data_IF_842565360974
#
_entry.id   IF_842565360974
#
_cell.length_a   1.000
_cell.length_b   1.000
_cell.length_c   1.000
_cell.angle_alpha   90.00
_cell.angle_beta   90.00
_cell.angle_gamma   90.00
#
_symmetry.space_group_name_H-M   'P 1'
#
loop_
_entity.id
_entity.type
_entity.pdbx_description
1 polymer ?
#
# COMPACT_ATOMS: atom_id res chain seq x y z
N UNK A 1 12.54 21.16 -9.73
CA UNK A 1 13.77 20.88 -9.81
C UNK A 1 14.75 20.22 -8.88
N UNK A 2 16.02 20.13 -9.29
CA UNK A 2 17.13 19.90 -8.23
C UNK A 2 16.91 20.21 -6.92
N UNK A 3 17.02 19.79 -6.19
CA UNK A 3 17.03 20.39 -4.67
C UNK A 3 17.83 19.96 -3.53
N UNK A 4 18.24 20.50 -2.26
CA UNK A 4 18.86 19.73 -1.46
C UNK A 4 17.77 20.37 0.08
N UNK A 5 17.24 20.76 -0.40
CA UNK A 5 15.91 20.69 1.21
C UNK A 5 15.47 19.26 1.47
N UNK A 6 15.75 19.16 2.13
CA UNK A 6 15.30 17.89 3.01
C UNK A 6 13.90 17.92 3.12
N UNK A 7 12.85 19.11 3.04
CA UNK A 7 11.57 18.84 3.58
C UNK A 7 11.26 18.37 2.52
N UNK A 8 11.53 19.02 1.35
CA UNK A 8 11.08 19.11 0.14
C UNK A 8 10.86 17.92 -0.56
N UNK A 9 12.32 16.95 -0.17
CA UNK A 9 12.85 15.73 -0.98
C UNK A 9 12.38 14.69 -0.18
N UNK A 10 11.96 15.11 1.69
CA UNK A 10 10.79 14.09 2.16
C UNK A 10 9.42 13.86 1.74
N UNK A 11 9.06 14.91 1.61
CA UNK A 11 7.62 15.28 0.54
C UNK A 11 7.08 14.46 -0.98
N UNK A 12 8.84 14.75 -1.35
CA UNK A 12 8.72 13.94 -3.44
C UNK A 12 8.21 12.58 -2.93
N UNK A 13 9.80 11.89 -1.82
CA UNK A 13 9.63 10.68 -1.64
C UNK A 13 8.10 10.02 -1.48
N UNK A 14 7.22 10.82 -0.53
CA UNK A 14 6.34 10.01 0.17
C UNK A 14 4.97 10.58 -1.06
N UNK A 15 5.33 11.51 -2.27
CA UNK A 15 4.38 11.70 -3.23
C UNK A 15 4.68 10.58 -4.18
N UNK A 16 5.90 9.84 -4.32
CA UNK A 16 5.73 8.76 -5.34
C UNK A 16 5.59 7.78 -4.66
N UNK A 17 5.66 7.36 -3.47
CA UNK A 17 4.85 5.99 -3.14
C UNK A 17 3.15 6.76 -3.31
N UNK A 18 2.93 7.63 -2.87
CA UNK A 18 1.48 7.79 -3.00
C UNK A 18 0.57 7.22 -4.43
N UNK A 19 1.55 7.65 -5.37
CA UNK A 19 0.85 7.56 -6.99
C UNK A 19 1.12 6.15 -6.88
N UNK A 20 2.49 5.19 -6.92
CA UNK A 20 2.46 3.84 -6.80
C UNK A 20 1.77 2.97 -6.37
N UNK A 21 1.39 3.17 -4.54
CA UNK A 21 0.36 2.49 -3.84
C UNK A 21 -1.06 3.08 -4.61
N UNK A 22 -1.22 4.07 -4.95
CA UNK A 22 -2.63 4.08 -5.38
C UNK A 22 -3.22 3.46 -6.65
N UNK A 23 -2.02 3.41 -7.53
CA UNK A 23 -1.94 2.87 -9.38
C UNK A 23 -1.86 1.72 -8.99
N UNK A 24 -1.45 0.54 -7.71
CA UNK A 24 -1.26 -0.46 -7.83
C UNK A 24 -2.36 -1.01 -6.93
N UNK A 25 -2.75 -0.61 -5.64
CA UNK A 25 -4.52 -0.68 -5.00
C UNK A 25 -5.71 -0.61 -5.66
N UNK A 26 -5.21 0.67 -6.88
CA UNK A 26 -6.51 0.63 -7.71
C UNK A 26 -6.83 -1.01 -8.24
N UNK A 27 -8.41 -0.72 -8.63
CA UNK A 27 -8.83 -2.24 -9.59
C UNK A 27 -8.91 -2.14 -11.03
N UNK A 28 -8.49 -3.07 -11.41
CA UNK A 28 -7.99 -3.23 -12.75
C UNK A 28 -5.97 -3.67 -13.14
N UNK A 29 -6.19 -3.32 -14.03
CA UNK A 29 -4.33 -3.68 -14.48
C UNK A 29 -3.33 -2.68 -14.45
N UNK A 30 -2.37 -2.33 -13.18
CA UNK A 30 -1.70 -1.08 -13.36
C UNK A 30 -0.22 -2.07 -14.14
N UNK A 31 -0.07 -0.73 -14.89
CA UNK A 31 1.07 -0.19 -15.39
C UNK A 31 2.16 0.62 -14.80
N UNK A 32 3.30 -0.05 -14.96
CA UNK A 32 4.25 1.06 -14.66
C UNK A 32 5.44 1.49 -15.32
N UNK A 33 5.17 2.55 -15.97
CA UNK A 33 6.44 3.36 -16.64
C UNK A 33 8.11 2.45 -15.70
N UNK A 34 8.66 2.01 -16.95
CA UNK A 34 9.68 1.37 -16.61
C UNK A 34 10.83 2.86 -16.18
N UNK A 35 11.32 2.17 -14.95
CA UNK A 35 11.98 3.30 -13.92
C UNK A 35 11.66 4.13 -13.00
N UNK A 36 9.79 3.74 -13.11
CA UNK A 36 9.79 4.71 -11.90
C UNK A 36 10.00 4.08 -10.57
N UNK A 37 9.98 2.67 -10.74
CA UNK A 37 10.07 2.02 -9.64
C UNK A 37 11.67 2.31 -8.57
N UNK A 38 12.43 2.87 -9.24
CA UNK A 38 13.70 3.22 -8.32
C UNK A 38 13.80 5.18 -8.78
N UNK A 39 12.73 5.32 -9.29
CA UNK A 39 12.76 7.37 -9.44
C UNK A 39 13.17 7.51 -10.47
N UNK A 40 13.66 6.99 -11.79
CA UNK A 40 14.09 7.28 -13.24
C UNK A 40 13.72 9.27 -13.42
N UNK A 41 14.80 9.68 -13.74
CA UNK A 41 14.47 10.99 -14.40
C UNK A 41 14.75 11.66 -16.04
N UNK A 42 13.69 12.36 -16.18
CA UNK A 42 14.69 13.39 -17.54
C UNK A 42 14.57 14.41 -17.26
N UNK A 43 15.37 14.47 -15.85
CA UNK A 43 15.56 16.22 -15.21
C UNK A 43 14.39 17.17 -15.60
N UNK A 44 12.94 17.03 -15.73
CA UNK A 44 11.92 17.86 -16.55
C UNK A 44 11.33 17.85 -17.87
N UNK A 45 12.48 17.20 -18.45
CA UNK A 45 11.48 17.09 -19.88
C UNK A 45 10.69 16.02 -20.01
N UNK A 46 9.47 16.18 -20.37
CA UNK A 46 8.30 15.55 -20.53
C UNK A 46 7.81 14.60 -21.70
N UNK A 47 8.69 15.44 -22.65
CA UNK A 47 8.86 14.44 -24.08
C UNK A 47 10.01 14.24 -24.86
N UNK A 48 11.07 13.35 -24.45
CA UNK A 48 12.44 12.86 -24.42
C UNK A 48 12.14 12.40 -25.69
N UNK A 49 11.29 11.73 -26.65
CA UNK A 49 11.62 11.41 -27.82
C UNK A 49 12.51 10.92 -28.87
N UNK A 50 13.05 12.05 -29.14
CA UNK A 50 14.28 12.19 -29.66
C UNK A 50 15.67 12.68 -28.88
N UNK A 51 15.58 12.16 -27.97
CA UNK A 51 17.14 11.62 -27.17
C UNK A 51 17.50 11.10 -26.61
N UNK A 52 18.49 10.48 -27.34
CA UNK A 52 19.36 8.65 -27.38
C UNK A 52 20.52 9.37 -26.82
N UNK A 53 20.37 9.34 -25.53
CA UNK A 53 21.61 9.80 -24.52
C UNK A 53 21.18 9.60 -22.79
N UNK A 54 21.68 10.36 -22.06
CA UNK A 54 21.61 9.75 -20.11
C UNK A 54 20.21 10.70 -19.97
N UNK A 55 19.27 11.53 -20.71
CA UNK A 55 18.17 11.85 -20.39
C UNK A 55 17.35 10.90 -20.40
N UNK A 56 17.07 9.88 -21.53
CA UNK A 56 16.47 9.14 -21.46
C UNK A 56 16.77 7.40 -21.21
N UNK A 57 18.16 7.38 -20.99
CA UNK A 57 18.72 5.82 -20.71
C UNK A 57 18.13 5.24 -19.38
N UNK A 58 18.50 4.65 -19.10
CA UNK A 58 18.03 3.98 -18.01
C UNK A 58 19.38 4.11 -16.99
N UNK A 59 19.30 4.59 -15.76
CA UNK A 59 20.61 4.88 -14.84
C UNK A 59 20.67 3.59 -14.14
N UNK A 60 21.60 2.52 -14.07
CA UNK A 60 21.92 1.55 -13.06
C UNK A 60 22.26 1.88 -11.53
N UNK A 61 22.79 3.26 -11.65
CA UNK A 61 23.97 3.21 -10.64
C UNK A 61 23.01 3.92 -9.86
N UNK A 62 22.20 2.73 -8.20
CA UNK A 62 21.24 3.43 -7.47
C UNK A 62 21.84 3.93 -6.25
N UNK A 63 21.16 5.57 -6.10
CA UNK A 63 21.83 5.74 -4.73
C UNK A 63 20.62 5.07 -3.39
N UNK A 64 20.99 5.23 -2.01
CA UNK A 64 19.87 4.66 -0.95
C UNK A 64 18.09 4.90 -1.71
N UNK A 65 18.06 6.29 -2.17
CA UNK A 65 16.74 6.83 -2.17
C UNK A 65 16.15 5.81 -3.20
N UNK A 66 16.31 5.44 -4.06
CA UNK A 66 16.41 5.00 -5.53
C UNK A 66 16.69 3.17 -5.19
N UNK A 67 17.18 2.67 -3.75
CA UNK A 67 17.26 1.39 -3.14
C UNK A 67 15.71 1.37 -2.41
N UNK A 68 15.53 2.03 -1.50
CA UNK A 68 14.03 1.85 -0.99
C UNK A 68 13.08 2.02 -2.09
N UNK A 69 12.55 3.21 -2.59
CA UNK A 69 11.56 3.16 -3.35
C UNK A 69 11.32 1.87 -4.19
N UNK A 70 12.59 1.45 -4.46
CA UNK A 70 12.53 0.17 -5.41
C UNK A 70 11.98 -1.27 -4.28
N UNK A 71 12.54 -1.10 -3.36
CA UNK A 71 12.21 -1.88 -1.93
C UNK A 71 10.48 -2.06 -2.00
N UNK A 72 10.05 -0.82 -1.39
CA UNK A 72 8.52 -0.20 -1.44
C UNK A 72 7.42 -0.46 -2.85
N UNK A 73 8.24 -0.47 -4.24
CA UNK A 73 7.48 -1.08 -5.23
C UNK A 73 7.42 -2.61 -5.03
N UNK A 74 8.67 -3.35 -4.75
CA UNK A 74 8.42 -4.65 -4.85
C UNK A 74 7.50 -5.21 -3.68
N UNK A 75 7.16 -4.88 -2.53
CA UNK A 75 6.99 -5.00 -1.42
C UNK A 75 5.09 -5.03 -1.82
N UNK A 76 4.91 -3.94 -2.77
CA UNK A 76 3.80 -3.30 -2.82
C UNK A 76 3.42 -4.53 -4.11
N UNK A 77 3.62 -4.91 -5.34
CA UNK A 77 3.26 -5.54 -6.19
C UNK A 77 3.83 -7.28 -5.66
N UNK A 78 4.17 -7.44 -4.52
CA UNK A 78 4.19 -8.82 -3.96
C UNK A 78 2.30 -8.58 -3.17
N UNK A 79 2.06 -7.66 -2.71
CA UNK A 79 1.00 -7.36 -1.89
C UNK A 79 -0.40 -7.46 -3.22
N UNK A 80 0.01 -7.15 -4.09
CA UNK A 80 -0.89 -6.99 -5.04
C UNK A 80 -1.51 -8.29 -5.54
N UNK A 81 -0.35 -9.11 -6.07
CA UNK A 81 -0.62 -10.17 -6.15
C UNK A 81 -0.57 -11.31 -4.74
N UNK A 82 -0.35 -10.72 -3.78
CA UNK A 82 -1.47 -12.22 -2.97
C UNK A 82 -2.35 -11.63 -2.49
N UNK A 83 -3.26 -11.21 -3.06
CA UNK A 83 -4.49 -10.12 -2.45
C UNK A 83 -5.19 -10.38 -3.84
N UNK A 84 -6.48 -11.36 -3.80
CA UNK A 84 -7.24 -11.16 -4.94
C UNK A 84 -8.48 -10.47 -5.06
N UNK A 85 -8.58 -9.89 -3.62
CA UNK A 85 -9.42 -8.56 -3.66
C UNK A 85 -9.06 -7.16 -4.57
N UNK A 86 -7.59 -7.15 -4.92
CA UNK A 86 -7.35 -6.16 -5.92
C UNK A 86 -7.35 -6.36 -7.13
N UNK A 87 -7.58 -7.91 -7.74
CA UNK A 87 -7.27 -8.39 -8.96
C UNK A 87 -8.47 -8.74 -9.69
N UNK A 88 -9.79 -8.37 -9.12
CA UNK A 88 -11.19 -8.80 -9.27
C UNK A 88 -11.33 -8.67 -11.27
N UNK A 89 -12.26 -9.79 -11.33
CA UNK A 89 -13.01 -9.38 -12.72
C UNK A 89 -14.31 -8.37 -12.95
N UNK A 90 -14.86 -8.46 -11.52
CA UNK A 90 -15.71 -7.98 -11.74
C UNK A 90 -16.40 -6.80 -10.97
N UNK A 91 -16.60 -5.33 -11.15
CA UNK A 91 -16.67 -4.52 -10.10
C UNK A 91 -17.70 -4.68 -9.31
N UNK A 92 -17.04 -3.94 -7.57
CA UNK A 92 -18.00 -4.37 -6.41
C UNK A 92 -19.06 -3.54 -6.67
N UNK A 93 -20.40 -3.71 -5.93
CA UNK A 93 -21.48 -3.52 -5.98
C UNK A 93 -22.02 -2.55 -5.11
N UNK A 94 -21.09 -2.37 -3.71
CA UNK A 94 -21.40 -1.37 -2.83
C UNK A 94 -22.72 -1.85 -2.17
N UNK A 95 -23.28 -2.89 -2.02
CA UNK A 95 -24.19 -3.36 -1.50
C UNK A 95 -24.18 -4.89 -0.52
N UNK A 96 -25.11 -4.65 0.70
CA UNK A 96 -24.80 -6.12 0.82
C UNK A 96 -24.88 -7.22 -0.22
N UNK A 97 -23.71 -8.24 0.09
CA UNK A 97 -23.77 -9.47 -0.54
C UNK A 97 -24.63 -10.28 -0.35
N UNK A 98 -24.70 -11.04 -0.83
CA UNK A 98 -26.24 -12.27 -0.56
C UNK A 98 -25.36 -13.14 0.20
N UNK A 99 -24.08 -13.23 0.25
CA UNK A 99 -23.21 -14.39 1.34
C UNK A 99 -23.15 -13.78 2.76
N UNK A 100 -22.66 -12.80 2.68
CA UNK A 100 -22.00 -12.34 3.84
C UNK A 100 -23.15 -10.77 4.35
N UNK A 101 -24.04 -10.55 4.06
CA UNK A 101 -24.55 -9.85 4.32
C UNK A 101 -23.99 -8.35 4.80
N UNK A 102 -22.47 -8.12 3.93
CA UNK A 102 -21.83 -7.03 4.65
C UNK A 102 -21.74 -6.34 3.16
N UNK A 103 -21.47 -4.99 2.59
CA UNK A 103 -21.04 -4.71 1.67
C UNK A 103 -19.77 -4.93 1.22
N UNK A 104 -19.67 -5.58 -0.10
CA UNK A 104 -18.11 -5.91 -0.51
C UNK A 104 -17.16 -4.79 -0.54
N UNK A 105 -18.26 -3.48 -0.52
CA UNK A 105 -17.10 -2.15 -0.79
C UNK A 105 -17.27 -0.90 0.24
N UNK A 106 -16.86 -0.26 0.71
CA UNK A 106 -17.83 0.76 1.92
C UNK A 106 -16.70 2.07 1.71
N UNK A 107 -16.92 3.16 1.51
CA UNK A 107 -16.39 4.37 1.92
C UNK A 107 -16.57 5.27 3.27
N UNK A 108 -15.57 5.13 3.44
CA UNK A 108 -15.58 6.31 5.34
C UNK A 108 -15.62 7.65 5.03
N UNK A 109 -16.05 8.36 5.85
CA UNK A 109 -15.47 9.22 6.10
C UNK A 109 -14.32 9.52 7.33
N UNK A 110 -13.44 10.58 7.85
CA UNK A 110 -12.32 9.99 9.09
C UNK A 110 -13.19 9.64 10.28
N UNK A 111 -14.28 10.27 10.60
CA UNK A 111 -15.30 10.23 11.75
C UNK A 111 -15.91 8.62 11.78
N UNK A 112 -15.44 7.93 11.04
CA UNK A 112 -15.66 6.44 10.88
C UNK A 112 -17.20 6.03 10.18
N UNK A 113 -17.71 6.97 9.54
CA UNK A 113 -19.66 6.72 9.47
C UNK A 113 -18.82 6.80 8.08
N UNK A 114 -20.09 6.25 7.13
CA UNK A 114 -20.12 5.82 5.88
C UNK A 114 -20.43 7.11 4.99
N UNK A 115 -19.79 7.63 3.81
CA UNK A 115 -19.64 8.47 2.70
C UNK A 115 -21.11 8.96 2.54
N UNK A 116 -21.90 10.50 3.00
CA UNK A 116 -23.19 10.59 2.48
C UNK A 116 -23.01 11.13 1.35
N UNK A 117 -23.95 11.42 0.25
CA UNK A 117 -24.10 12.36 -0.98
C UNK A 117 -23.37 13.69 -0.60
N UNK A 118 -23.74 14.11 0.68
CA UNK A 118 -23.14 15.41 0.61
C UNK A 118 -21.79 15.71 0.94
N UNK A 119 -21.14 14.60 1.67
CA UNK A 119 -19.81 14.25 1.35
C UNK A 119 -19.32 14.53 -0.14
N UNK A 120 -19.30 13.47 -0.52
CA UNK A 120 -19.16 13.34 -1.95
C UNK A 120 -19.45 14.47 -2.95
N UNK A 121 -20.47 15.34 -2.62
CA UNK A 121 -20.14 16.73 -3.41
C UNK A 121 -19.58 17.65 -2.80
N UNK A 122 -18.97 17.69 -1.64
CA UNK A 122 -18.14 18.74 -1.26
C UNK A 122 -16.83 18.61 -1.53
N UNK A 123 -16.86 19.73 -2.08
CA UNK A 123 -15.22 20.54 -2.87
C UNK A 123 -13.86 20.76 -1.68
N UNK A 124 -14.55 20.58 -0.83
CA UNK A 124 -13.52 20.79 0.84
C UNK A 124 -12.92 18.90 1.15
N UNK A 125 -13.65 18.29 0.85
CA UNK A 125 -12.76 17.32 1.32
C UNK A 125 -11.49 16.59 0.29
N UNK A 126 -10.59 16.06 0.89
CA UNK A 126 -9.27 15.76 0.34
C UNK A 126 -9.01 14.41 1.37
N UNK A 127 -9.85 13.75 1.87
CA UNK A 127 -9.20 12.82 2.24
C UNK A 127 -10.61 11.64 2.39
N UNK A 128 -10.20 10.13 2.40
CA UNK A 128 -11.05 9.27 2.40
C UNK A 128 -11.04 7.80 2.91
N UNK A 129 -11.42 7.24 3.63
CA UNK A 129 -10.89 5.25 3.61
C UNK A 129 -12.08 4.74 2.58
N UNK A 130 -11.77 3.89 2.54
CA UNK A 130 -12.26 2.56 1.34
C UNK A 130 -11.78 1.26 2.61
N UNK A 131 -12.91 0.93 2.60
CA UNK A 131 -12.58 -0.77 3.11
C UNK A 131 -13.33 -1.66 2.04
N UNK A 132 -12.73 -2.41 1.53
CA UNK A 132 -12.97 -3.62 0.67
C UNK A 132 -12.54 -5.27 1.11
N UNK A 133 -13.96 -5.28 1.36
CA UNK A 133 -13.98 -6.82 2.42
C UNK A 133 -13.94 -7.83 1.77
N UNK A 134 -13.06 -8.62 2.12
CA UNK A 134 -12.65 -9.80 1.72
C UNK A 134 -12.78 -10.95 1.77
N UNK A 135 -13.83 -10.97 2.61
CA UNK A 135 -14.54 -12.21 2.52
C UNK A 135 -16.11 -11.95 2.55
N UNK A 136 -16.23 -11.22 1.69
CA UNK A 136 -17.74 -10.73 0.62
C UNK A 136 -17.16 -10.86 -0.87
N UNK A 137 -16.01 -11.38 -1.54
CA UNK A 137 -16.07 -11.73 -2.76
C UNK A 137 -17.06 -12.68 -3.39
N UNK A 138 -18.04 -12.53 -4.21
CA UNK A 138 -18.86 -13.08 -5.16
C UNK A 138 -18.47 -13.76 -6.46
N UNK A 139 -16.92 -14.29 -6.05
CA UNK A 139 -16.15 -14.32 -7.56
C UNK A 139 -15.59 -15.91 -7.08
N UNK A 140 -15.48 -17.13 -7.92
CA UNK A 140 -14.63 -18.24 -8.17
C UNK A 140 -13.85 -18.34 -8.62
N UNK A 141 -12.94 -19.39 -8.07
CA UNK A 141 -12.08 -19.41 -8.79
C UNK A 141 -12.06 -20.31 -10.73
N UNK A 142 -10.63 -21.14 -10.86
CA UNK A 142 -10.79 -21.81 -12.21
C UNK A 142 -11.53 -23.30 -12.16
N UNK A 143 -12.01 -23.36 -10.68
CA UNK A 143 -12.10 -24.84 -10.23
C UNK A 143 -13.65 -24.89 -9.44
N UNK A 144 -14.23 -23.35 -9.56
CA UNK A 144 -14.96 -22.96 -8.99
C UNK A 144 -15.06 -23.21 -7.38
N UNK A 145 -14.23 -23.15 -6.93
CA UNK A 145 -14.08 -22.88 -4.91
C UNK A 145 -14.52 -20.89 -5.08
N UNK A 146 -15.05 -20.68 -3.59
CA UNK A 146 -15.24 -18.97 -3.48
C UNK A 146 -13.99 -18.85 -3.14
N UNK A 147 -13.71 -17.84 -3.67
CA UNK A 147 -12.31 -16.85 -3.74
C UNK A 147 -12.31 -16.11 -2.12
N UNK A 148 -11.83 -16.41 -1.16
CA UNK A 148 -11.65 -15.32 0.11
C UNK A 148 -10.27 -14.85 0.06
N UNK A 149 -10.31 -13.56 0.59
CA UNK A 149 -9.18 -12.65 0.89
C UNK A 149 -9.53 -12.04 2.50
N UNK A 150 -7.94 -11.73 3.11
CA UNK A 150 -8.03 -10.70 4.02
C UNK A 150 -9.07 -9.13 3.78
N UNK A 151 -9.78 -8.45 4.68
CA UNK A 151 -10.37 -7.53 4.44
C UNK A 151 -9.36 -6.01 4.57
N UNK A 152 -9.34 -5.70 3.53
CA UNK A 152 -8.52 -3.87 3.20
C UNK A 152 -9.12 -2.74 3.95
N UNK A 153 -8.25 -2.20 4.78
CA UNK A 153 -8.48 -0.92 4.59
C UNK A 153 -7.80 0.53 4.06
N UNK A 154 -8.20 1.15 3.04
CA UNK A 154 -7.55 1.74 2.28
C UNK A 154 -7.67 3.40 3.02
N UNK A 155 -6.28 4.14 3.71
CA UNK A 155 -7.12 5.70 4.34
C UNK A 155 -5.80 6.41 3.29
N UNK A 156 -6.80 7.92 2.43
CA UNK A 156 -5.99 8.41 1.58
C UNK A 156 -6.41 9.68 2.63
N UNK A 157 -5.49 10.65 2.59
CA UNK A 157 -5.30 12.10 3.16
C UNK A 157 -4.74 12.58 2.06
N UNK A 158 -5.26 13.52 1.11
CA UNK A 158 -4.96 13.95 -0.19
C UNK A 158 -4.42 15.64 0.16
N UNK A 159 -5.02 16.11 1.68
CA UNK A 159 -5.03 17.65 2.31
C UNK A 159 -3.25 18.26 2.85
N UNK A 160 -3.48 18.88 2.61
CA UNK A 160 -2.47 19.60 3.06
C UNK A 160 -1.72 19.72 4.83
N UNK A 161 -2.81 19.24 5.84
CA UNK A 161 -2.83 18.88 7.47
C UNK A 161 -3.15 17.33 7.54
N UNK A 162 -2.29 16.78 8.63
CA UNK A 162 -3.00 15.85 9.07
C UNK A 162 -4.02 15.70 9.40
N UNK A 163 -4.84 14.55 9.51
CA UNK A 163 -6.34 14.06 9.55
C UNK A 163 -6.33 13.06 10.77
N UNK A 164 -7.15 13.11 11.60
CA UNK A 164 -7.46 11.30 12.31
C UNK A 164 -8.98 10.89 11.78
N UNK A 165 -8.55 9.34 11.57
CA UNK A 165 -9.40 8.64 11.35
C UNK A 165 -9.90 7.60 12.30
N UNK A 166 -11.38 7.53 12.57
CA UNK A 166 -11.43 6.33 13.65
C UNK A 166 -11.55 4.94 12.80
N UNK A 167 -10.85 4.13 12.74
CA UNK A 167 -11.07 3.17 12.54
C UNK A 167 -12.06 2.14 12.69
N UNK A 168 -12.63 1.44 11.42
CA UNK A 168 -13.84 0.43 11.95
C UNK A 168 -14.49 -0.58 12.98
N UNK A 169 -15.21 -0.45 13.27
CA UNK A 169 -15.35 -1.40 14.55
C UNK A 169 -15.33 -2.92 13.62
N UNK A 170 -14.65 -3.83 14.27
CA UNK A 170 -14.01 -5.32 14.43
C UNK A 170 -14.57 -6.09 15.62
N UNK A 171 -14.09 -7.64 15.37
CA UNK A 171 -14.41 -8.58 16.49
C UNK A 171 -13.20 -8.23 17.93
N UNK A 172 -13.51 -8.35 19.00
CA UNK A 172 -13.08 -7.89 20.45
C UNK A 172 -11.47 -8.42 19.88
N UNK A 173 -11.47 -10.03 19.46
CA UNK A 173 -10.22 -10.59 19.76
C UNK A 173 -9.37 -10.67 18.26
N UNK A 174 -10.38 -9.41 17.04
CA UNK A 174 -9.59 -9.01 15.93
C UNK A 174 -8.65 -7.80 16.19
N UNK A 175 -7.65 -7.46 15.28
CA UNK A 175 -6.94 -6.22 14.84
C UNK A 175 -6.74 -6.06 13.66
N UNK A 176 -6.74 -4.33 13.20
CA UNK A 176 -6.65 -4.25 12.41
C UNK A 176 -4.82 -3.78 12.30
N UNK A 177 -4.25 -4.43 11.59
CA UNK A 177 -2.82 -4.54 10.94
C UNK A 177 -2.17 -3.43 9.73
N UNK A 178 -1.68 -2.30 10.77
CA UNK A 178 -1.17 -1.14 9.49
C UNK A 178 0.24 -2.25 9.18
N UNK A 179 -0.34 -2.52 7.33
CA UNK A 179 0.56 -2.75 6.68
C UNK A 179 1.46 -1.62 6.11
N UNK A 180 1.32 -1.07 5.59
CA UNK A 180 2.33 0.18 5.42
C UNK A 180 1.77 1.70 5.55
N UNK A 181 2.82 2.62 5.86
CA UNK A 181 2.35 3.85 5.34
C UNK A 181 3.36 4.49 4.33
N UNK A 182 2.79 5.59 3.67
CA UNK A 182 3.94 5.90 2.47
C UNK A 182 4.43 7.07 3.47
N UNK A 183 4.26 7.74 4.38
CA UNK A 183 5.42 7.97 5.40
C UNK A 183 6.57 7.33 5.60
N UNK A 184 6.32 6.25 5.89
CA UNK A 184 7.50 5.77 6.13
C UNK A 184 8.19 5.14 4.47
N UNK A 185 9.88 5.27 4.73
CA UNK A 185 10.24 4.95 3.81
C UNK A 185 10.67 3.38 3.12
N UNK A 186 10.31 2.59 4.00
CA UNK A 186 10.47 1.23 3.76
C UNK A 186 9.01 0.53 4.64
N UNK A 187 7.98 -0.18 4.10
CA UNK A 187 7.58 -1.18 4.62
C UNK A 187 7.69 -1.39 6.41
N UNK A 188 6.63 -1.66 7.25
CA UNK A 188 7.23 -2.23 8.43
C UNK A 188 7.42 -3.52 8.35
N UNK A 189 8.59 -4.01 8.97
CA UNK A 189 8.57 -6.05 9.68
C UNK A 189 7.92 -6.47 10.20
N UNK A 190 6.93 -5.30 11.12
CA UNK A 190 6.00 -6.21 11.72
C UNK A 190 4.86 -5.41 11.84
N UNK A 191 3.58 -5.42 11.69
CA UNK A 191 2.37 -4.68 11.50
C UNK A 191 2.29 -4.31 13.31
N UNK A 192 2.31 -3.12 12.88
CA UNK A 192 1.54 -2.05 14.45
C UNK A 192 -0.36 -2.62 14.24
N UNK A 193 -0.54 -2.91 15.45
CA UNK A 193 -1.70 -3.49 15.54
C UNK A 193 -2.72 -2.36 16.33
N UNK A 194 -3.81 -2.40 15.77
CA UNK A 194 -5.17 -1.33 16.53
C UNK A 194 -6.28 -2.24 16.48
N UNK A 195 -6.89 -2.02 17.57
CA UNK A 195 -8.23 -2.02 17.96
C UNK A 195 -9.11 -1.41 17.10
N UNK A 196 -10.66 -1.91 16.69
CA UNK A 196 -11.84 -1.36 16.19
C UNK A 196 -12.08 -0.68 16.86
N UNK A 197 -12.22 0.63 16.30
CA UNK A 197 -13.04 2.02 16.53
C UNK A 197 -11.83 3.16 17.42
N UNK A 198 -10.75 2.65 17.34
CA UNK A 198 -9.54 3.37 17.30
C UNK A 198 -8.67 4.30 16.89
N UNK A 199 -8.38 5.46 16.91
CA UNK A 199 -8.37 6.69 16.09
C UNK A 199 -6.46 6.22 15.79
N UNK A 200 -6.59 6.71 14.43
CA UNK A 200 -5.40 6.50 13.63
C UNK A 200 -5.14 8.06 13.26
N UNK A 201 -4.10 8.76 13.73
CA UNK A 201 -3.33 10.01 13.33
C UNK A 201 -2.84 9.76 12.04
N UNK A 202 -3.20 10.27 10.59
CA UNK A 202 -2.93 10.12 9.80
C UNK A 202 -1.97 11.41 8.93
N UNK A 203 -0.77 11.31 8.71
CA UNK A 203 0.02 12.71 8.20
C UNK A 203 -0.88 12.93 6.90
N UNK A 204 -0.17 14.49 6.83
CA UNK A 204 -0.79 15.02 5.73
C UNK A 204 -0.33 14.58 4.23
N UNK A 205 -0.53 14.39 3.48
CA UNK A 205 -0.37 14.09 1.81
C UNK A 205 0.18 12.78 1.73
N UNK A 206 -0.17 11.86 2.55
CA UNK A 206 -0.46 10.31 2.88
C UNK A 206 -1.19 9.42 2.49
N UNK A 207 -1.03 8.23 2.04
CA UNK A 207 -1.93 6.74 2.15
C UNK A 207 -1.34 6.03 2.82
N UNK A 208 -1.85 5.22 3.64
CA UNK A 208 -2.03 3.97 4.71
C UNK A 208 -3.02 2.86 4.31
N UNK A 209 -2.32 1.47 4.72
CA UNK A 209 -3.07 0.74 3.96
C UNK A 209 -2.92 -0.12 5.05
N UNK A 210 -4.13 -0.34 5.51
CA UNK A 210 -4.22 -1.65 7.03
C UNK A 210 -4.64 -3.18 6.38
N UNK A 211 -5.10 -3.71 6.88
CA UNK A 211 -5.41 -5.45 7.05
C UNK A 211 -6.29 -5.76 8.05
N UNK A 212 -7.35 -6.45 7.85
CA UNK A 212 -7.77 -7.20 9.23
C UNK A 212 -7.72 -8.75 8.51
N UNK A 213 -6.97 -9.76 8.79
CA UNK A 213 -6.41 -10.84 8.44
C UNK A 213 -7.74 -11.95 8.88
N UNK A 214 -8.01 -12.82 7.60
CA UNK A 214 -9.64 -13.52 7.67
C UNK A 214 -9.27 -14.44 8.46
N UNK A 215 -10.16 -14.31 9.79
CA UNK A 215 -10.01 -15.30 10.77
C UNK A 215 -10.38 -16.90 10.29
N UNK A 216 -9.30 -17.55 9.86
CA UNK A 216 -8.90 -18.65 9.52
C UNK A 216 -9.17 -19.66 11.40
N UNK A 217 -10.46 -20.17 11.50
CA UNK A 217 -10.02 -21.26 12.62
C UNK A 217 -8.67 -21.27 13.47
N UNK A 218 -9.06 -20.61 14.21
CA UNK A 218 -7.46 -20.03 15.28
C UNK A 218 -6.60 -21.84 15.08
N UNK A 219 -5.58 -21.30 14.40
CA UNK A 219 -4.29 -22.06 14.19
C UNK A 219 -3.06 -21.91 14.63
N UNK A 220 -1.91 -22.05 15.32
CA UNK A 220 -0.53 -21.95 15.48
C UNK A 220 0.42 -21.81 14.30
N UNK A 221 -0.08 -22.07 12.74
CA UNK A 221 0.39 -21.83 11.86
C UNK A 221 0.39 -20.50 11.75
N UNK A 222 -0.34 -19.68 11.37
CA UNK A 222 -0.38 -17.88 10.99
C UNK A 222 0.77 -17.45 11.40
N UNK A 223 0.95 -17.60 12.68
CA UNK A 223 2.01 -17.20 13.31
C UNK A 223 3.18 -17.45 13.11
N UNK A 224 3.26 -18.72 12.69
CA UNK A 224 4.97 -19.27 12.04
C UNK A 224 4.77 -18.74 10.84
N UNK A 225 3.57 -18.41 10.17
CA UNK A 225 3.91 -18.10 8.51
C UNK A 225 4.67 -16.73 8.29
N UNK A 226 4.09 -15.55 9.27
CA UNK A 226 4.21 -14.38 9.70
C UNK A 226 5.77 -14.25 10.28
N UNK A 227 6.48 -15.50 10.77
CA UNK A 227 7.50 -15.16 11.69
C UNK A 227 8.68 -15.77 10.51
N UNK A 228 8.25 -16.49 9.59
CA UNK A 228 9.00 -17.40 8.64
C UNK A 228 9.35 -16.23 7.62
N UNK A 229 8.76 -15.38 7.29
CA UNK A 229 8.31 -14.58 6.41
C UNK A 229 9.26 -13.10 6.70
N UNK A 230 9.07 -12.80 8.24
CA UNK A 230 9.92 -11.62 8.87
C UNK A 230 11.68 -12.23 8.83
N UNK A 231 11.70 -13.67 9.42
CA UNK A 231 13.11 -13.90 9.22
C UNK A 231 13.66 -14.15 8.39
N UNK A 232 13.32 -14.44 7.06
CA UNK A 232 13.20 -14.81 5.67
C UNK A 232 14.09 -13.48 5.09
N UNK A 233 13.16 -12.19 5.51
CA UNK A 233 13.61 -11.09 5.00
C UNK A 233 14.66 -10.66 5.79
N UNK A 234 14.89 -10.69 7.12
CA UNK A 234 15.64 -10.46 8.03
C UNK A 234 17.42 -11.06 7.45
N UNK A 235 17.42 -12.74 7.31
CA UNK A 235 18.20 -13.44 6.45
C UNK A 235 18.53 -12.80 5.15
N UNK A 236 18.19 -11.92 5.00
CA UNK A 236 18.37 -11.57 3.07
C UNK A 236 18.67 -10.14 3.03
N UNK A 237 18.67 -9.07 4.13
CA UNK A 237 18.99 -7.93 4.50
C UNK A 237 20.53 -8.24 5.37
N UNK A 238 20.73 -9.18 5.96
CA UNK A 238 21.76 -9.35 6.49
C UNK A 238 22.71 -10.09 5.44
N UNK A 239 22.19 -11.00 4.67
CA UNK A 239 23.14 -11.38 3.55
C UNK A 239 23.48 -9.66 2.51
N UNK A 240 22.94 -9.59 2.74
CA UNK A 240 23.41 -8.11 1.66
C UNK A 240 24.20 -6.87 2.27
N UNK A 241 24.09 -6.80 3.71
CA UNK A 241 25.25 -6.10 4.53
C UNK A 241 26.87 -7.15 4.41
N UNK A 242 26.35 -8.45 4.00
CA UNK A 242 27.66 -9.36 4.26
C UNK A 242 28.44 -9.14 3.29
N UNK A 243 27.56 -9.25 2.54
CA UNK A 243 27.91 -8.92 0.55
C UNK A 243 29.01 -7.53 0.40
N UNK A 244 28.41 -6.19 1.16
CA UNK A 244 28.51 -5.07 1.09
C UNK A 244 30.15 -5.01 2.20
N UNK A 245 30.09 -5.89 2.95
CA UNK A 245 30.87 -6.00 3.86
C UNK A 245 32.57 -6.48 3.42
N UNK A 246 32.43 -7.45 2.26
CA UNK A 246 33.60 -8.05 1.79
C UNK A 246 33.89 -7.58 0.45
N UNK A 247 33.08 -6.58 -0.29
CA UNK A 247 33.10 -5.37 -0.72
C UNK A 247 34.38 -4.44 -0.67
N UNK A 248 34.16 -4.32 0.66
CA UNK A 248 35.13 -3.12 1.37
C UNK A 248 36.07 -3.81 1.79
N UNK A 249 36.40 -5.07 1.78
CA UNK A 249 37.63 -5.86 2.19
C UNK A 249 38.84 -6.31 1.41
N UNK A 250 38.31 -5.86 0.01
CA UNK A 250 39.29 -6.35 -1.40
C UNK A 250 39.60 -5.20 -2.06
N UNK A 251 39.59 -4.24 -1.60
CA UNK A 251 39.98 -3.00 -2.27
C UNK A 251 41.27 -2.02 -0.90
#
# INVERSE_FOLDING_TARGET
GETTDPVIIKLRERQKRNFLSTLILAQGVPMILAGDEFGRTQHGNNNAYCQDNKISWINWNFDSKSHNLLQFTRFLLKFFHSHPILQRRRFFNGRNTRQSGIKDLTWFHPDGKEMTEGDWNNPQIRYLGLRLAGDAIEEVDEHGEQIIDDTLLILLNGHFEPVTFLLPECLKDEKWELVFSTVDEVPNIFPVLYDGNSSYEMESRSLSLFRLPISSVSGPEKSINIMENALRILRRAERSISIKSRRNKIK
#
